data_IF_708932604705
#
_entry.id   IF_708932604705
#
_cell.length_a   1.000
_cell.length_b   1.000
_cell.length_c   1.000
_cell.angle_alpha   90.00
_cell.angle_beta   90.00
_cell.angle_gamma   90.00
#
_symmetry.space_group_name_H-M   'P 1'
#
loop_
_entity.id
_entity.type
_entity.pdbx_description
1 polymer ?
#
# COMPACT_ATOMS: atom_id res chain seq x y z
N UNK A 1 -34.57 51.07 -2.80
CA UNK A 1 -34.88 49.99 -4.26
C UNK A 1 -33.75 50.10 -4.80
N UNK A 2 -32.61 50.59 -5.11
CA UNK A 2 -31.27 51.37 -5.61
C UNK A 2 -30.73 50.58 -4.86
N UNK A 3 -30.06 50.38 -3.92
CA UNK A 3 -28.99 49.63 -3.21
C UNK A 3 -28.90 48.46 -3.02
N UNK A 4 -30.30 47.53 -3.12
CA UNK A 4 -30.51 46.31 -3.56
C UNK A 4 -29.62 45.56 -5.00
N UNK A 5 -30.39 46.40 -6.21
CA UNK A 5 -29.44 46.66 -7.63
C UNK A 5 -27.72 46.59 -7.06
N UNK A 6 -27.58 47.76 -6.65
CA UNK A 6 -26.19 47.89 -6.62
C UNK A 6 -25.61 46.54 -5.89
N UNK A 7 -25.97 45.99 -4.68
CA UNK A 7 -25.34 44.84 -4.43
C UNK A 7 -24.91 43.29 -4.95
N UNK A 8 -26.93 43.53 -6.23
CA UNK A 8 -26.57 42.53 -6.56
C UNK A 8 -25.52 42.41 -8.10
N UNK A 9 -25.48 43.59 -8.61
CA UNK A 9 -24.60 43.76 -9.46
C UNK A 9 -23.27 43.04 -9.29
N UNK A 10 -22.99 43.95 -8.02
CA UNK A 10 -21.29 44.42 -7.49
C UNK A 10 -21.37 42.19 -7.43
N UNK A 11 -21.93 41.96 -7.14
CA UNK A 11 -21.91 40.13 -6.66
C UNK A 11 -21.54 39.56 -8.08
N UNK A 12 -22.15 40.31 -9.10
CA UNK A 12 -21.90 39.50 -10.58
C UNK A 12 -21.09 39.79 -11.30
N UNK A 13 -20.21 41.12 -10.82
CA UNK A 13 -18.80 41.30 -11.64
C UNK A 13 -17.80 40.93 -10.75
N UNK A 14 -17.77 40.07 -9.37
CA UNK A 14 -17.25 39.47 -9.18
C UNK A 14 -16.94 37.99 -9.31
N UNK A 15 -17.78 37.42 -9.83
CA UNK A 15 -17.75 35.91 -9.95
C UNK A 15 -17.06 36.05 -11.53
N UNK A 16 -16.75 36.91 -12.25
CA UNK A 16 -15.44 36.99 -13.69
C UNK A 16 -14.30 36.77 -13.15
N UNK A 17 -13.73 36.81 -11.98
CA UNK A 17 -11.93 36.51 -11.76
C UNK A 17 -11.95 35.15 -11.10
N UNK A 18 -12.44 34.28 -11.98
CA UNK A 18 -11.71 32.80 -11.81
C UNK A 18 -10.67 32.43 -12.76
N UNK A 19 -9.08 32.83 -12.11
CA UNK A 19 -8.17 32.33 -12.44
C UNK A 19 -8.39 30.96 -12.03
N UNK A 20 -8.38 30.58 -14.01
CA UNK A 20 -8.54 28.69 -14.22
C UNK A 20 -6.98 28.45 -14.09
N UNK A 21 -6.54 27.67 -13.29
CA UNK A 21 -4.77 27.54 -12.57
C UNK A 21 -5.28 26.08 -13.14
N UNK A 22 -4.54 25.41 -13.65
CA UNK A 22 -4.55 23.91 -14.29
C UNK A 22 -4.29 22.94 -13.33
N UNK A 23 -4.75 22.49 -12.23
CA UNK A 23 -5.11 21.67 -10.82
C UNK A 23 -4.40 20.22 -12.00
N UNK A 24 -3.74 19.59 -11.11
CA UNK A 24 -3.01 18.26 -11.90
C UNK A 24 -4.35 17.08 -11.79
N UNK A 25 -4.66 16.11 -12.79
CA UNK A 25 -5.37 15.35 -12.35
C UNK A 25 -5.03 14.11 -11.44
N UNK A 26 -5.84 14.24 -10.30
CA UNK A 26 -5.49 13.37 -9.61
C UNK A 26 -5.18 11.78 -9.61
N UNK A 27 -4.09 11.36 -9.49
CA UNK A 27 -4.33 9.86 -10.27
C UNK A 27 -4.49 9.14 -8.19
N UNK A 28 -5.33 8.44 -8.51
CA UNK A 28 -5.95 7.65 -7.47
C UNK A 28 -4.90 6.43 -7.25
N UNK A 29 -4.18 6.20 -6.35
CA UNK A 29 -3.45 5.34 -5.70
C UNK A 29 -3.41 4.07 -6.63
N UNK A 30 -3.09 3.62 -7.55
CA UNK A 30 -3.82 2.10 -7.98
C UNK A 30 -2.50 1.29 -7.43
N UNK A 31 -3.29 0.11 -7.25
CA UNK A 31 -2.65 -0.98 -6.77
C UNK A 31 -3.18 -2.46 -6.18
N UNK A 32 -2.53 -3.45 -6.05
CA UNK A 32 -3.14 -4.69 -5.30
C UNK A 32 -2.37 -5.34 -4.55
N UNK A 33 -2.69 -5.41 -3.49
CA UNK A 33 -2.24 -5.99 -2.18
C UNK A 33 -2.43 -7.37 -2.65
N UNK A 34 -1.20 -8.89 -3.20
CA UNK A 34 -1.54 -9.97 -3.09
C UNK A 34 -0.72 -10.52 -2.59
N UNK A 35 -1.25 -11.80 -1.69
CA UNK A 35 -0.44 -12.78 -1.03
C UNK A 35 -1.04 -14.17 -1.34
N UNK A 36 0.01 -14.87 -1.89
CA UNK A 36 -0.30 -16.58 -2.25
C UNK A 36 0.21 -17.33 -0.70
N UNK A 37 -0.61 -17.75 -0.35
CA UNK A 37 -0.37 -18.95 0.78
C UNK A 37 0.05 -20.29 0.18
N UNK A 38 1.35 -21.20 0.75
CA UNK A 38 1.49 -22.69 0.02
C UNK A 38 0.49 -23.67 0.03
N UNK A 39 -0.27 -23.49 1.30
CA UNK A 39 -1.42 -24.60 0.98
C UNK A 39 -3.10 -23.56 -0.12
N UNK A 40 -2.74 -22.90 -1.41
CA UNK A 40 -3.59 -22.49 -1.82
C UNK A 40 -4.43 -21.25 -1.82
N UNK A 41 -4.48 -20.65 -0.28
CA UNK A 41 -5.45 -19.53 -0.28
C UNK A 41 -4.31 -18.69 -0.75
N UNK A 42 -5.59 -17.51 -2.08
CA UNK A 42 -4.88 -16.32 -2.07
C UNK A 42 -5.38 -15.05 -1.57
N UNK A 43 -4.89 -14.05 -1.26
CA UNK A 43 -5.76 -12.78 -0.90
C UNK A 43 -5.39 -11.66 -2.26
N UNK A 44 -6.39 -10.87 -2.60
CA UNK A 44 -5.93 -9.89 -3.42
C UNK A 44 -7.25 -8.95 -2.95
N UNK A 45 -6.39 -7.48 -2.80
CA UNK A 45 -7.09 -6.46 -2.53
C UNK A 45 -6.71 -4.93 -2.97
N UNK A 46 -7.21 -4.21 -3.52
CA UNK A 46 -7.04 -3.13 -3.80
C UNK A 46 -6.61 -2.16 -2.92
N UNK A 47 -5.72 -1.40 -2.76
CA UNK A 47 -4.96 -0.35 -2.10
C UNK A 47 -5.94 0.88 -2.20
N UNK A 48 -6.99 0.98 -3.40
CA UNK A 48 -7.61 2.53 -3.36
C UNK A 48 -9.38 2.22 -3.53
N UNK A 49 -9.83 1.55 -2.21
CA UNK A 49 -10.99 1.33 -2.13
C UNK A 49 -11.72 2.32 -1.78
N UNK A 50 -11.31 3.40 -1.31
CA UNK A 50 -12.12 4.74 -0.85
C UNK A 50 -12.48 5.49 -1.83
N UNK A 51 -13.15 6.59 -1.52
CA UNK A 51 -13.36 8.15 -2.05
C UNK A 51 -12.20 8.67 -1.96
N UNK A 52 -11.54 9.36 -2.82
CA UNK A 52 -10.72 10.43 -2.57
C UNK A 52 -10.59 11.85 -2.67
N UNK A 53 -10.34 12.75 -1.66
CA UNK A 53 -10.79 14.14 -1.40
C UNK A 53 -8.87 14.82 -1.25
N UNK A 54 -8.97 15.70 -2.53
CA UNK A 54 -7.61 16.38 -2.30
C UNK A 54 -7.67 17.77 -2.37
N UNK A 55 -7.05 18.52 -1.54
CA UNK A 55 -6.61 19.99 -1.31
C UNK A 55 -5.34 20.32 -1.96
N UNK A 56 -5.10 21.34 -2.39
CA UNK A 56 -3.80 21.46 -2.92
C UNK A 56 -3.38 23.09 -3.09
N UNK A 57 -2.57 23.48 -3.15
CA UNK A 57 -2.26 24.94 -3.30
C UNK A 57 -1.17 24.81 -4.46
N UNK A 58 -1.52 25.37 -5.67
CA UNK A 58 -0.55 25.60 -6.76
C UNK A 58 0.10 27.07 -6.95
N UNK A 59 1.09 27.27 -7.06
CA UNK A 59 2.41 28.45 -6.72
C UNK A 59 2.86 28.79 -8.42
N UNK A 60 2.33 29.03 -8.89
CA UNK A 60 3.05 29.50 -10.39
C UNK A 60 4.05 31.17 -10.10
N UNK A 61 5.29 31.19 -10.48
CA UNK A 61 5.87 32.40 -10.57
C UNK A 61 5.76 32.39 -12.25
N UNK A 62 4.76 32.89 -12.81
CA UNK A 62 4.46 33.93 -13.81
C UNK A 62 5.69 34.95 -14.24
N UNK A 63 6.47 34.79 -14.98
CA UNK A 63 7.60 36.04 -15.11
C UNK A 63 7.07 37.28 -15.45
N UNK A 64 6.49 38.03 -14.90
CA UNK A 64 6.33 39.41 -14.53
C UNK A 64 7.10 40.19 -14.92
N UNK A 65 7.12 41.06 -15.69
CA UNK A 65 8.42 42.27 -16.66
C UNK A 65 9.57 41.42 -16.66
N UNK A 66 8.86 41.64 -18.65
CA UNK A 66 10.26 42.04 -19.34
C UNK A 66 9.19 42.77 -20.84
N UNK A 67 8.71 43.76 -20.02
CA UNK A 67 8.57 44.95 -21.37
C UNK A 67 9.56 45.85 -21.20
N UNK A 68 10.20 45.89 -22.80
CA UNK A 68 11.76 46.90 -23.04
C UNK A 68 12.64 45.81 -23.34
N UNK A 69 13.19 45.43 -23.82
CA UNK A 69 13.53 47.08 -25.06
C UNK A 69 14.25 46.24 -26.69
N UNK A 70 13.44 46.82 -27.73
CA UNK A 70 13.19 46.16 -28.74
C UNK A 70 14.59 45.09 -29.74
N UNK A 71 14.25 43.99 -30.27
CA UNK A 71 15.42 43.72 -31.32
C UNK A 71 14.85 42.22 -31.47
N UNK A 72 14.18 41.93 -32.82
CA UNK A 72 14.85 40.41 -33.46
C UNK A 72 13.52 39.91 -33.77
N UNK A 73 12.40 39.69 -34.65
CA UNK A 73 11.52 38.60 -34.85
C UNK A 73 12.10 37.62 -35.47
N UNK A 74 12.75 36.29 -34.06
CA UNK A 74 13.08 34.88 -34.68
C UNK A 74 11.93 34.04 -34.76
N UNK A 75 11.28 33.69 -35.88
CA UNK A 75 9.79 32.78 -36.03
C UNK A 75 10.36 31.23 -35.39
N UNK A 76 11.64 31.00 -35.13
CA UNK A 76 11.71 29.86 -35.19
C UNK A 76 11.81 29.29 -33.22
N UNK A 77 11.69 30.41 -32.79
CA UNK A 77 11.31 29.77 -31.60
C UNK A 77 9.97 28.80 -30.75
N UNK A 78 10.48 27.72 -31.00
CA UNK A 78 9.55 26.83 -29.78
C UNK A 78 8.24 26.93 -29.21
N UNK A 79 7.21 26.44 -30.02
CA UNK A 79 5.71 26.32 -29.11
C UNK A 79 6.22 25.35 -27.72
N UNK A 80 6.60 25.76 -26.77
CA UNK A 80 6.55 25.24 -25.80
C UNK A 80 6.96 26.37 -25.11
N UNK A 81 5.71 27.00 -24.41
CA UNK A 81 5.91 28.28 -23.68
C UNK A 81 6.32 27.65 -21.84
N UNK A 82 7.47 27.89 -21.33
CA UNK A 82 8.15 27.36 -20.61
C UNK A 82 7.94 28.18 -19.62
N UNK A 83 7.19 29.34 -19.91
CA UNK A 83 6.62 30.56 -18.93
C UNK A 83 5.60 30.34 -17.64
N UNK A 84 5.73 28.92 -17.75
CA UNK A 84 3.90 28.59 -16.50
C UNK A 84 4.92 27.85 -15.56
N UNK A 85 6.04 27.52 -15.47
CA UNK A 85 6.15 26.42 -14.16
C UNK A 85 5.89 26.81 -12.85
N UNK A 86 4.67 26.40 -12.43
CA UNK A 86 4.30 26.26 -11.27
C UNK A 86 4.48 24.67 -10.20
N UNK A 87 4.49 25.47 -9.30
CA UNK A 87 4.68 23.95 -8.31
C UNK A 87 3.24 23.84 -7.23
N UNK A 88 2.91 22.51 -7.68
CA UNK A 88 1.74 22.19 -6.65
C UNK A 88 2.15 20.93 -5.66
N UNK A 89 1.82 21.43 -4.57
CA UNK A 89 1.53 20.48 -2.87
C UNK A 89 -0.01 20.70 -2.98
N UNK A 90 -0.15 19.35 -2.82
CA UNK A 90 -1.52 18.33 -2.20
C UNK A 90 -1.48 16.92 -1.12
N UNK A 91 -2.20 17.48 -0.17
CA UNK A 91 -2.48 16.42 0.86
C UNK A 91 -3.86 15.62 0.23
N UNK A 92 -3.82 14.25 -0.27
CA UNK A 92 -4.62 14.00 -0.58
C UNK A 92 -5.32 12.77 0.57
N UNK A 93 -6.30 12.77 1.03
CA UNK A 93 -7.28 12.06 1.99
C UNK A 93 -7.86 11.02 1.74
N UNK A 94 -7.44 9.90 1.47
CA UNK A 94 -8.54 8.66 1.56
C UNK A 94 -9.59 8.16 2.87
N UNK A 95 -11.18 8.19 2.46
CA UNK A 95 -11.70 8.48 3.28
C UNK A 95 -13.47 7.08 2.68
N UNK A 96 -13.35 6.34 3.60
CA UNK A 96 -14.34 5.45 3.57
C UNK A 96 -13.57 4.20 2.60
N UNK A 97 -14.14 3.28 2.55
CA UNK A 97 -13.64 1.48 1.88
C UNK A 97 -14.35 0.66 2.63
N UNK A 98 -14.53 -0.44 1.99
CA UNK A 98 -14.36 -1.72 2.71
C UNK A 98 -13.73 -1.93 3.58
N UNK A 99 -14.06 -2.90 4.81
CA UNK A 99 -12.90 -3.78 5.56
C UNK A 99 -11.28 -4.11 5.57
N UNK A 100 -10.57 -3.35 5.45
CA UNK A 100 -9.08 -4.67 4.88
C UNK A 100 -9.33 -6.02 5.41
N UNK A 101 -9.29 -6.98 4.51
CA UNK A 101 -8.88 -8.31 5.08
C UNK A 101 -7.42 -8.05 4.88
N UNK A 102 -6.83 -8.38 6.47
CA UNK A 102 -5.21 -8.11 6.86
C UNK A 102 -4.97 -9.52 6.30
N UNK A 103 -4.55 -9.04 5.14
CA UNK A 103 -3.76 -10.45 4.79
C UNK A 103 -2.26 -10.77 5.42
N UNK A 104 -1.11 -9.64 6.23
CA UNK A 104 -0.73 -10.13 6.76
C UNK A 104 -0.87 -10.76 8.29
N UNK A 105 -2.42 -10.61 8.46
CA UNK A 105 -2.56 -11.54 10.04
C UNK A 105 -2.82 -13.01 9.11
N UNK A 106 -3.12 -12.71 8.16
CA UNK A 106 -3.44 -14.56 7.21
C UNK A 106 -2.12 -15.33 7.15
N UNK A 107 -1.30 -14.26 6.65
CA UNK A 107 -0.04 -15.09 6.42
C UNK A 107 0.88 -15.42 8.32
N UNK A 108 0.31 -15.00 8.74
CA UNK A 108 0.88 -15.28 10.54
C UNK A 108 0.51 -16.48 10.85
N UNK A 109 -1.12 -16.98 10.84
CA UNK A 109 -1.81 -17.74 11.01
C UNK A 109 -1.16 -18.67 10.14
N UNK A 110 -1.18 -19.06 8.96
CA UNK A 110 0.00 -19.67 8.42
C UNK A 110 1.27 -20.19 8.75
N UNK A 111 2.29 -19.45 8.99
CA UNK A 111 3.36 -19.43 9.66
C UNK A 111 3.49 -20.76 10.95
N UNK A 112 1.95 -20.18 11.78
CA UNK A 112 1.69 -20.40 13.33
C UNK A 112 1.34 -22.08 12.99
N UNK A 113 0.82 -22.22 12.05
CA UNK A 113 0.39 -23.75 11.74
C UNK A 113 1.61 -24.46 11.07
N UNK A 114 2.45 -24.07 10.47
CA UNK A 114 3.75 -24.51 10.31
C UNK A 114 4.72 -25.05 10.93
N UNK A 115 4.78 -24.30 11.86
CA UNK A 115 5.32 -24.70 13.22
C UNK A 115 5.10 -25.37 14.27
N UNK A 116 3.88 -26.12 14.50
CA UNK A 116 3.00 -26.43 15.01
C UNK A 116 3.14 -27.44 14.67
N UNK A 117 2.67 -27.75 13.13
CA UNK A 117 3.04 -29.06 12.51
C UNK A 117 4.59 -29.34 12.52
N UNK A 118 5.73 -28.74 12.71
CA UNK A 118 6.85 -29.18 12.63
C UNK A 118 7.30 -29.89 14.49
N UNK A 119 6.92 -28.89 15.24
CA UNK A 119 7.07 -29.13 16.93
C UNK A 119 6.44 -30.67 17.51
N UNK A 120 5.06 -30.74 16.24
CA UNK A 120 3.91 -32.16 16.03
C UNK A 120 4.91 -33.37 15.97
N UNK A 121 5.61 -33.23 14.37
CA UNK A 121 6.20 -34.40 14.03
C UNK A 121 7.26 -34.42 14.73
N UNK A 122 8.22 -33.34 15.21
CA UNK A 122 9.64 -33.85 16.06
C UNK A 122 9.14 -34.55 17.53
N UNK A 123 8.27 -33.99 18.34
CA UNK A 123 7.82 -34.73 19.10
C UNK A 123 7.17 -36.24 19.33
N UNK A 124 6.58 -36.35 18.26
CA UNK A 124 6.44 -38.34 18.02
C UNK A 124 7.48 -38.48 17.82
N UNK A 125 8.48 -38.32 16.47
CA UNK A 125 9.74 -38.50 16.37
C UNK A 125 10.73 -38.86 18.08
N UNK A 126 10.24 -38.24 18.45
CA UNK A 126 11.42 -38.41 19.90
C UNK A 126 10.38 -39.65 20.65
N UNK A 127 8.89 -39.54 21.12
CA UNK A 127 8.43 -40.73 21.68
C UNK A 127 8.74 -42.00 21.31
N UNK A 128 9.11 -41.86 19.58
CA UNK A 128 9.33 -43.24 18.57
C UNK A 128 9.98 -43.71 18.99
N UNK A 129 11.46 -42.86 19.14
CA UNK A 129 13.21 -43.08 19.51
C UNK A 129 13.11 -44.08 21.16
N UNK A 130 12.03 -43.06 21.93
CA UNK A 130 12.28 -43.47 23.51
C UNK A 130 11.68 -45.01 23.10
N UNK A 131 10.14 -45.11 22.90
CA UNK A 131 9.75 -46.60 22.27
C UNK A 131 10.71 -47.49 22.28
N UNK A 132 11.22 -47.30 21.22
CA UNK A 132 12.32 -48.50 20.26
C UNK A 132 13.47 -48.70 21.14
N UNK A 133 14.01 -47.34 22.08
CA UNK A 133 15.10 -47.72 23.06
C UNK A 133 14.45 -48.58 24.13
N UNK A 134 13.39 -48.32 24.81
CA UNK A 134 12.75 -48.97 25.57
C UNK A 134 12.48 -50.79 25.55
N UNK A 135 12.36 -50.88 24.56
CA UNK A 135 12.11 -52.37 23.78
C UNK A 135 13.44 -53.16 23.50
N UNK A 136 14.29 -52.14 22.68
CA UNK A 136 15.75 -52.71 22.74
C UNK A 136 16.35 -52.85 24.22
N UNK A 137 16.20 -52.37 25.53
CA UNK A 137 16.95 -52.68 26.55
C UNK A 137 15.96 -53.90 26.74
N UNK A 138 14.51 -54.06 26.68
CA UNK A 138 13.62 -55.49 27.11
C UNK A 138 14.67 -56.52 26.68
N UNK A 139 14.70 -56.03 25.13
CA UNK A 139 15.23 -57.43 24.41
C UNK A 139 16.29 -57.91 25.32
N UNK A 140 17.54 -56.83 25.25
CA UNK A 140 18.74 -57.35 25.35
C UNK A 140 18.56 -57.57 27.32
N UNK A 141 17.71 -57.34 28.23
CA UNK A 141 17.45 -58.25 29.57
C UNK A 141 17.29 -59.42 29.33
N UNK A 142 16.14 -59.82 28.51
CA UNK A 142 15.66 -61.56 28.03
C UNK A 142 16.86 -62.47 27.40
N UNK A 143 17.81 -61.72 26.46
CA UNK A 143 18.50 -62.01 26.39
C UNK A 143 19.92 -62.75 27.31
N UNK A 144 20.24 -61.77 27.74
CA UNK A 144 21.27 -62.11 29.12
C UNK A 144 21.00 -63.20 30.42
N UNK A 145 19.29 -63.45 30.64
CA UNK A 145 18.66 -63.93 31.48
C UNK A 145 18.34 -65.02 30.71
N UNK A 146 18.42 -65.35 29.64
CA UNK A 146 18.09 -66.50 29.06
C UNK A 146 19.87 -67.58 28.90
N UNK A 147 20.84 -66.78 29.04
CA UNK A 147 22.59 -67.04 28.90
C UNK A 147 22.96 -67.60 30.26
N UNK A 148 22.46 -66.81 31.26
CA UNK A 148 23.06 -67.20 32.70
C UNK A 148 22.45 -68.50 33.07
N UNK A 149 21.52 -69.20 32.51
CA UNK A 149 20.23 -70.35 32.78
C UNK A 149 21.18 -71.79 32.08
N UNK A 150 22.18 -71.83 31.32
CA UNK A 150 22.77 -72.68 30.22
C UNK A 150 23.85 -72.88 30.85
N UNK A 151 24.36 -72.65 31.88
CA UNK A 151 26.06 -72.95 32.91
C UNK A 151 25.25 -73.45 33.85
#
# INVERSE_FOLDING_TARGET
MQFQHVLVLCVLVLSNAAFANPIPSVSNPSGTDRIRTSGGASCEQAVSTGKTFQVGTYGSSGADNQYNDGSGYDPYHNYYNEDDKGIYAAVTIQFGGEDRIDCTKLYRYEMLQRKREEELAQAEHELKLLQIAAEKQRLLQMKQTNTSFAE
#
